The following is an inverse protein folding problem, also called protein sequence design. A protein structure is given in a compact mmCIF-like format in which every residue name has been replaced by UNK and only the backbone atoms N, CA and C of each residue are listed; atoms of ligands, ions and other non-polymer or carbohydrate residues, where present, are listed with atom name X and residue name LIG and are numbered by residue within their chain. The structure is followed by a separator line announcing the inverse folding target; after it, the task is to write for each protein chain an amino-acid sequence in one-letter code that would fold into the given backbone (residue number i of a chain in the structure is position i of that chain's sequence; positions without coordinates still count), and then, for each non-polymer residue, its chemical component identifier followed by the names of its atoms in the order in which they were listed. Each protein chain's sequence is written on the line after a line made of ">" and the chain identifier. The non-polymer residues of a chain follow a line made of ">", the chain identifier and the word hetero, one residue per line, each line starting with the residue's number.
data_IF_940164246618
#
_entry.id   IF_940164246618
#
_cell.length_a   1.000
_cell.length_b   1.000
_cell.length_c   1.000
_cell.angle_alpha   90.00
_cell.angle_beta   90.00
_cell.angle_gamma   90.00
#
_symmetry.space_group_name_H-M   'P 1'
#
loop_
_entity.id
_entity.type
_entity.pdbx_description
1 polymer ?
#
# COMPACT_ATOMS: atom_id res chain seq x y z
N UNK A 1 8.93 14.16 2.68
CA UNK A 1 8.09 13.66 3.55
C UNK A 1 9.28 11.63 3.09
N UNK A 2 9.45 11.57 4.63
CA UNK A 2 10.04 9.90 4.43
C UNK A 2 9.25 9.00 5.30
N UNK A 3 8.61 7.79 4.79
CA UNK A 3 7.91 7.25 5.33
C UNK A 3 8.86 5.62 5.24
N UNK A 4 8.92 5.85 6.24
CA UNK A 4 9.64 4.66 6.97
C UNK A 4 9.64 3.44 8.39
N UNK A 5 9.53 2.32 8.25
CA UNK A 5 9.48 1.90 9.84
C UNK A 5 10.20 1.51 10.26
N UNK A 6 11.25 2.33 10.76
CA UNK A 6 12.16 1.60 11.31
C UNK A 6 12.72 2.62 12.58
N UNK A 7 11.95 3.76 13.02
CA UNK A 7 12.26 4.57 13.97
C UNK A 7 11.43 4.81 15.01
N UNK A 8 11.49 5.23 16.01
CA UNK A 8 10.66 5.77 17.02
C UNK A 8 9.45 6.54 16.92
N UNK A 9 9.50 7.44 15.56
CA UNK A 9 8.20 7.87 15.14
C UNK A 9 8.06 7.63 13.51
N UNK A 10 6.73 7.01 13.41
CA UNK A 10 6.42 6.80 12.11
C UNK A 10 5.92 7.39 11.85
N UNK A 11 6.09 7.60 10.28
CA UNK A 11 4.38 8.45 9.22
C UNK A 11 3.65 7.47 9.10
N UNK A 12 2.37 7.19 9.68
CA UNK A 12 1.45 6.73 8.77
C UNK A 12 0.65 6.44 7.72
N UNK A 13 0.36 5.38 7.66
CA UNK A 13 -0.33 5.18 6.19
C UNK A 13 -1.75 4.19 6.44
N UNK A 14 -2.85 5.00 6.07
CA UNK A 14 -4.19 4.31 6.12
C UNK A 14 -4.76 3.97 5.34
N UNK A 15 -5.29 3.41 4.33
CA UNK A 15 -6.13 3.11 3.53
C UNK A 15 -7.77 3.86 3.19
N UNK A 16 -8.34 3.60 4.48
CA UNK A 16 -9.17 4.15 4.53
C UNK A 16 -10.00 5.54 4.98
N UNK A 17 -8.40 6.23 5.16
CA UNK A 17 -8.09 8.00 5.15
C UNK A 17 -8.57 8.39 3.83
N UNK A 18 -8.50 7.41 2.50
CA UNK A 18 -9.15 7.79 1.13
C UNK A 18 -10.14 8.48 0.93
N UNK A 19 -11.31 7.96 1.79
CA UNK A 19 -12.88 8.40 2.18
C UNK A 19 -12.60 9.67 2.34
N UNK A 20 -12.19 10.67 2.86
CA UNK A 20 -11.79 12.25 3.15
C UNK A 20 -11.54 12.32 1.70
N UNK A 21 -10.99 11.96 0.75
CA UNK A 21 -10.77 12.46 -0.67
C UNK A 21 -11.65 12.11 -1.57
N UNK A 22 -12.99 11.61 -1.55
CA UNK A 22 -14.02 11.27 -1.63
C UNK A 22 -13.82 10.23 -2.61
N UNK A 23 -13.26 9.19 -2.00
CA UNK A 23 -12.72 7.48 -3.04
C UNK A 23 -14.15 6.86 -1.79
N UNK A 24 -14.88 6.26 -2.49
CA UNK A 24 -15.82 5.58 -1.80
C UNK A 24 -15.57 4.13 -1.02
N UNK A 25 -15.89 4.18 -0.15
CA UNK A 25 -15.53 3.06 0.95
C UNK A 25 -15.84 1.12 0.64
N UNK A 26 -16.44 1.10 -0.76
CA UNK A 26 -16.90 0.00 -1.32
C UNK A 26 -15.63 -0.40 -2.34
N UNK A 27 -14.82 0.77 -2.91
CA UNK A 27 -13.81 1.03 -3.68
C UNK A 27 -12.46 0.46 -2.58
N UNK A 28 -12.38 1.05 -1.81
CA UNK A 28 -11.17 1.19 -1.02
C UNK A 28 -11.11 -0.86 -0.50
N UNK A 29 -12.46 -1.07 -0.28
CA UNK A 29 -12.64 -2.25 0.47
C UNK A 29 -12.27 -3.38 -0.72
N UNK A 30 -12.53 -3.36 -1.75
CA UNK A 30 -12.15 -3.85 -3.21
C UNK A 30 -11.21 -3.90 -3.29
N UNK A 31 -10.23 -2.82 -4.06
CA UNK A 31 -8.48 -3.26 -3.48
C UNK A 31 -7.65 -3.56 -2.71
N UNK A 32 -8.13 -3.34 -1.10
CA UNK A 32 -7.65 -3.93 -0.39
C UNK A 32 -7.90 -5.80 -0.26
N UNK A 33 -9.35 -6.04 -0.94
CA UNK A 33 -9.46 -7.73 -0.69
C UNK A 33 -8.71 -7.86 -2.20
N UNK A 34 -8.61 -7.39 -3.33
CA UNK A 34 -7.93 -8.12 -4.33
C UNK A 34 -6.21 -8.05 -4.01
N UNK A 35 -5.64 -6.76 -3.46
CA UNK A 35 -4.15 -6.86 -2.64
C UNK A 35 -4.16 -8.17 -1.53
N UNK A 36 -4.93 -8.97 -0.97
CA UNK A 36 -5.00 -9.32 -0.06
C UNK A 36 -4.88 -10.46 -0.58
N UNK A 37 -5.97 -11.27 -1.86
CA UNK A 37 -5.94 -12.50 -2.61
C UNK A 37 -4.78 -12.53 -3.55
N UNK A 38 -3.84 -11.36 -4.08
CA UNK A 38 -2.72 -11.12 -4.74
C UNK A 38 -1.19 -11.54 -4.06
N UNK A 39 -1.06 -11.01 -2.70
CA UNK A 39 -0.24 -11.35 -1.33
C UNK A 39 -0.32 -12.60 -1.14
N UNK A 40 -1.50 -13.11 -1.02
CA UNK A 40 -1.76 -14.64 -0.12
C UNK A 40 -2.72 -15.73 -0.95
N UNK A 41 -2.32 -16.17 -2.40
CA UNK A 41 -3.41 -16.43 -3.42
C UNK A 41 -3.66 -18.18 -2.76
N UNK A 42 -2.90 -18.83 -1.80
CA UNK A 42 -3.37 -20.21 -1.78
C UNK A 42 -3.69 -20.32 -0.20
N UNK A 43 -3.84 -18.96 0.69
CA UNK A 43 -4.29 -19.18 2.00
C UNK A 43 -5.60 -18.93 2.42
N UNK A 44 -6.54 -17.78 1.25
CA UNK A 44 -7.68 -18.10 1.89
C UNK A 44 -8.85 -18.85 0.60
N UNK A 45 -9.52 -19.39 1.46
CA UNK A 45 -11.11 -19.63 1.18
C UNK A 45 -11.96 -19.03 0.86
N UNK A 46 -12.85 -19.39 0.12
CA UNK A 46 -14.31 -18.70 -0.15
C UNK A 46 -14.86 -17.44 0.86
N UNK A 47 -14.71 -18.51 2.45
CA UNK A 47 -15.53 -17.91 3.97
C UNK A 47 -14.59 -16.83 4.06
N UNK A 48 -13.50 -16.82 4.40
CA UNK A 48 -12.22 -16.20 4.69
C UNK A 48 -12.08 -15.01 3.76
N UNK A 49 -12.46 -15.35 2.15
CA UNK A 49 -12.43 -13.53 1.35
C UNK A 49 -13.80 -12.88 1.93
N UNK A 50 -15.47 -13.91 2.01
CA UNK A 50 -16.49 -12.96 2.37
C UNK A 50 -16.08 -12.31 4.09
N UNK A 51 -15.34 -12.94 4.63
CA UNK A 51 -15.02 -12.02 5.62
C UNK A 51 -14.44 -11.06 5.88
N UNK A 52 -13.30 -10.60 4.97
CA UNK A 52 -11.98 -10.09 4.63
C UNK A 52 -12.95 -8.84 3.68
N UNK A 53 -13.83 -9.21 2.70
CA UNK A 53 -14.40 -7.74 2.14
C UNK A 53 -15.26 -7.28 3.42
N UNK A 54 -16.44 -8.09 4.08
CA UNK A 54 -17.10 -7.50 4.71
C UNK A 54 -16.31 -6.75 6.04
N UNK A 55 -15.06 -7.29 6.16
CA UNK A 55 -14.67 -6.52 7.37
C UNK A 55 -13.67 -5.05 7.01
N UNK A 56 -13.20 -4.90 5.80
CA UNK A 56 -12.82 -3.84 4.68
C UNK A 56 -13.61 -2.74 4.54
N UNK A 57 -14.45 -3.23 4.23
CA UNK A 57 -15.84 -2.66 3.94
C UNK A 57 -16.34 -1.73 5.85
N UNK A 58 -16.46 -2.34 6.36
CA UNK A 58 -17.14 -2.34 7.75
C UNK A 58 -15.75 -1.08 8.15
N UNK A 59 -14.82 -1.19 8.09
CA UNK A 59 -13.91 -0.94 8.50
C UNK A 59 -13.80 0.88 7.67
N UNK A 60 -13.83 0.66 6.40
CA UNK A 60 -13.76 1.72 5.17
C UNK A 60 -15.08 2.83 5.67
N UNK A 61 -16.40 2.43 6.11
CA UNK A 61 -17.13 3.29 6.67
C UNK A 61 -17.44 3.99 7.78
N UNK A 62 -17.04 3.42 8.96
CA UNK A 62 -16.44 3.98 9.82
C UNK A 62 -15.23 4.84 10.08
N UNK A 63 -15.53 6.29 10.69
CA UNK A 63 -13.74 6.89 10.58
C UNK A 63 -13.09 6.40 11.79
N UNK A 64 -12.26 7.09 11.76
CA UNK A 64 -10.92 6.72 12.57
C UNK A 64 -10.32 5.16 12.83
N UNK A 65 -10.93 4.81 11.86
CA UNK A 65 -10.29 3.47 11.77
C UNK A 65 -9.31 2.93 11.17
N UNK A 66 -8.45 1.97 11.17
CA UNK A 66 -7.46 1.53 10.70
C UNK A 66 -6.95 0.02 10.38
N UNK A 67 -6.28 -0.24 9.53
CA UNK A 67 -6.03 -1.61 8.95
C UNK A 67 -5.85 -2.90 10.06
N UNK A 68 -4.91 -2.37 11.07
CA UNK A 68 -4.81 -2.80 12.52
C UNK A 68 -5.72 -3.36 13.31
N UNK A 69 -6.80 -2.66 13.67
CA UNK A 69 -8.29 -3.00 13.67
C UNK A 69 -8.73 -4.38 13.37
N UNK A 70 -8.77 -4.77 12.55
CA UNK A 70 -8.91 -6.08 11.96
C UNK A 70 -8.94 -7.09 12.76
N UNK A 71 -8.35 -7.35 13.30
CA UNK A 71 -8.27 -8.85 14.20
C UNK A 71 -8.87 -8.19 15.38
N UNK A 72 -8.77 -6.92 15.82
CA UNK A 72 -10.18 -6.97 16.73
C UNK A 72 -11.33 -6.95 17.02
N UNK A 73 -11.90 -6.36 15.43
CA UNK A 73 -13.08 -6.43 14.53
C UNK A 73 -13.57 -8.26 14.83
N UNK A 74 -12.77 -9.16 14.47
CA UNK A 74 -13.23 -10.54 14.05
C UNK A 74 -13.01 -11.05 15.54
N UNK A 75 -12.33 -10.88 16.32
CA UNK A 75 -12.09 -11.39 18.15
C UNK A 75 -12.85 -10.81 18.97
N UNK A 76 -12.96 -9.43 19.13
CA UNK A 76 -13.55 -8.82 20.02
C UNK A 76 -14.83 -8.60 19.76
N UNK A 77 -15.86 -9.14 20.66
CA UNK A 77 -17.18 -8.74 20.05
C UNK A 77 -17.76 -7.50 20.71
N UNK A 78 -17.14 -7.09 22.06
CA UNK A 78 -17.23 -5.66 22.65
C UNK A 78 -17.12 -4.52 21.72
N UNK A 79 -15.50 -4.94 20.78
CA UNK A 79 -15.24 -3.84 20.11
C UNK A 79 -16.00 -3.93 18.74
N UNK A 80 -16.55 -5.16 18.46
CA UNK A 80 -17.41 -4.90 16.61
C UNK A 80 -18.65 -4.47 17.40
N UNK A 81 -19.21 -5.10 18.41
CA UNK A 81 -20.34 -4.12 18.67
C UNK A 81 -20.48 -2.89 18.60
N UNK A 82 -19.74 -2.15 19.17
CA UNK A 82 -19.39 -0.45 19.73
C UNK A 82 -19.15 0.02 17.91
N UNK A 83 -18.29 -0.48 17.12
CA UNK A 83 -18.43 -0.60 15.80
C UNK A 83 -19.85 -0.23 15.13
N UNK A 84 -20.28 -1.72 15.25
CA UNK A 84 -21.32 -1.78 14.50
C UNK A 84 -22.74 -0.74 14.86
N UNK A 85 -22.50 0.02 16.03
CA UNK A 85 -23.54 1.24 16.44
C UNK A 85 -23.72 2.13 15.56
N UNK A 86 -22.51 2.32 15.01
CA UNK A 86 -22.17 3.49 14.35
C UNK A 86 -22.90 2.92 12.59
N UNK A 87 -22.86 1.85 12.31
CA UNK A 87 -23.39 1.83 11.04
C UNK A 87 -25.10 1.92 10.80
N UNK A 88 -25.40 2.06 9.56
CA UNK A 88 -26.87 2.01 9.70
C UNK A 88 -26.98 1.29 7.70
N UNK A 89 -27.02 -0.07 7.97
CA UNK A 89 -26.62 -1.07 6.64
C UNK A 89 -27.69 -2.06 7.20
N UNK A 90 -28.77 -2.14 7.01
CA UNK A 90 -29.37 -3.65 7.59
C UNK A 90 -29.33 -4.73 6.52
N UNK A 91 -29.60 -4.18 5.04
CA UNK A 91 -29.42 -5.16 4.37
C UNK A 91 -28.00 -6.21 4.24
N UNK A 92 -26.73 -5.10 4.04
CA UNK A 92 -25.71 -5.57 3.83
C UNK A 92 -24.88 -6.30 4.83
N UNK A 93 -24.32 -5.19 5.75
CA UNK A 93 -23.06 -5.25 6.87
C UNK A 93 -24.02 -6.02 8.12
N UNK A 94 -24.89 -5.41 8.62
CA UNK A 94 -25.94 -5.97 9.92
C UNK A 94 -26.73 -7.31 9.68
N UNK A 95 -26.76 -7.75 8.24
CA UNK A 95 -26.97 -9.07 8.03
C UNK A 95 -26.07 -10.17 7.61
N UNK A 96 -24.65 -9.35 7.47
CA UNK A 96 -23.35 -10.56 7.62
C UNK A 96 -23.20 -10.61 9.00
N UNK A 97 -23.01 -9.39 9.94
CA UNK A 97 -22.10 -9.68 11.24
C UNK A 97 -23.30 -10.19 11.93
N UNK A 98 -24.51 -10.25 12.08
CA UNK A 98 -25.59 -11.07 12.27
C UNK A 98 -25.17 -13.04 12.23
N UNK A 99 -25.25 -13.10 10.76
CA UNK A 99 -24.78 -14.67 10.58
C UNK A 99 -23.06 -14.84 11.13
N UNK A 100 -22.30 -13.45 11.38
CA UNK A 100 -21.26 -13.86 11.62
C UNK A 100 -21.04 -14.47 13.55
N UNK A 101 -22.38 -13.74 14.50
CA UNK A 101 -22.84 -14.18 15.68
C UNK A 101 -22.68 -15.69 15.59
N UNK A 102 -23.65 -15.87 14.76
CA UNK A 102 -24.29 -17.43 14.84
C UNK A 102 -23.41 -18.33 14.78
N UNK A 103 -22.22 -18.14 14.05
CA UNK A 103 -21.04 -19.11 13.92
C UNK A 103 -20.83 -19.87 15.28
N UNK A 104 -20.17 -20.84 15.22
CA UNK A 104 -19.97 -21.74 16.57
C UNK A 104 -18.25 -21.40 16.70
N UNK A 105 -17.61 -21.56 17.78
CA UNK A 105 -16.69 -21.26 18.41
C UNK A 105 -15.72 -22.09 17.62
N UNK A 106 -16.27 -23.36 16.97
CA UNK A 106 -14.62 -24.40 16.32
C UNK A 106 -15.29 -23.77 14.31
N UNK A 107 -16.26 -23.31 14.02
CA UNK A 107 -16.37 -22.99 12.53
C UNK A 107 -15.28 -21.58 12.77
N UNK A 108 -15.96 -20.39 13.64
CA UNK A 108 -15.17 -19.43 13.77
C UNK A 108 -13.52 -19.43 13.78
N UNK A 109 -13.07 -20.50 14.68
CA UNK A 109 -11.64 -20.64 14.73
C UNK A 109 -11.16 -21.07 13.49
N UNK A 110 -11.85 -21.88 12.03
CA UNK A 110 -11.31 -22.80 11.25
C UNK A 110 -11.29 -21.62 10.04
N UNK A 111 -12.64 -20.49 10.05
CA UNK A 111 -12.46 -19.39 8.97
C UNK A 111 -11.42 -18.79 9.63
N UNK A 112 -11.39 -17.78 11.13
CA UNK A 112 -10.58 -16.93 10.74
C UNK A 112 -8.98 -17.21 11.22
N UNK A 113 -8.15 -18.06 11.21
CA UNK A 113 -7.32 -18.72 11.33
C UNK A 113 -6.23 -18.21 10.20
N UNK A 114 -6.27 -18.60 8.99
CA UNK A 114 -5.67 -17.87 8.03
C UNK A 114 -5.53 -16.29 8.00
N UNK A 115 -6.39 -15.76 8.21
CA UNK A 115 -6.80 -14.63 8.21
C UNK A 115 -6.29 -13.57 9.21
N UNK A 116 -6.08 -14.32 10.27
CA UNK A 116 -5.68 -14.16 11.73
C UNK A 116 -3.81 -14.16 11.75
N UNK A 117 -3.10 -15.67 11.41
CA UNK A 117 -1.73 -15.86 10.93
C UNK A 117 -1.23 -14.47 9.71
N UNK A 118 -2.12 -14.43 8.76
CA UNK A 118 -1.93 -13.11 7.97
C UNK A 118 -1.32 -11.83 8.66
N UNK A 119 -2.60 -11.20 9.30
CA UNK A 119 -2.21 -10.34 9.73
C UNK A 119 -1.29 -10.18 11.23
N UNK A 120 -1.16 -11.35 12.26
CA UNK A 120 -0.05 -11.20 12.85
C UNK A 120 1.61 -11.45 12.32
N UNK A 121 1.71 -11.42 11.35
CA UNK A 121 2.91 -11.43 10.70
C UNK A 121 3.86 -9.57 10.34
N UNK A 122 2.62 -8.98 10.25
CA UNK A 122 2.86 -7.32 10.56
C UNK A 122 2.72 -6.64 12.00
N UNK A 123 1.58 -6.96 12.71
CA UNK A 123 0.81 -6.94 13.47
C UNK A 123 1.81 -7.10 15.11
N UNK A 124 2.77 -7.99 15.09
CA UNK A 124 3.39 -8.41 15.92
C UNK A 124 4.84 -7.18 15.36
N UNK A 125 4.99 -6.74 14.86
CA UNK A 125 6.30 -5.57 14.34
C UNK A 125 5.74 -4.42 15.07
N UNK A 126 6.32 -3.42 16.42
CA UNK A 126 5.93 -2.29 16.92
C UNK A 126 5.67 -1.57 15.78
N UNK A 127 7.05 -1.38 15.00
CA UNK A 127 6.75 -0.22 13.94
C UNK A 127 5.97 -0.40 12.91
N UNK A 128 5.32 -1.63 12.30
CA UNK A 128 4.81 -1.73 11.55
C UNK A 128 3.22 -1.49 11.69
N UNK A 129 2.79 -1.79 13.04
CA UNK A 129 1.43 -1.91 13.83
C UNK A 129 1.21 -0.52 13.87
N UNK A 130 1.86 0.61 14.38
CA UNK A 130 2.35 1.90 14.65
C UNK A 130 2.48 2.85 13.18
N UNK A 131 2.67 2.23 12.29
CA UNK A 131 2.51 2.78 10.59
C UNK A 131 1.36 2.67 10.46
N UNK A 132 0.91 1.21 10.70
CA UNK A 132 -0.40 1.02 9.90
C UNK A 132 -2.08 1.31 10.73
N UNK A 133 -1.67 1.71 12.07
CA UNK A 133 -2.59 1.46 13.07
C UNK A 133 -2.84 3.23 12.91
N UNK A 134 -2.61 4.33 12.44
CA UNK A 134 -2.52 5.34 12.73
C UNK A 134 -3.84 5.63 11.96
N UNK A 135 -5.02 6.22 12.82
CA UNK A 135 -6.35 6.17 12.27
C UNK A 135 -6.26 7.78 11.46
N UNK A 136 -5.77 8.20 11.65
CA UNK A 136 -5.67 9.99 11.15
C UNK A 136 -4.12 10.03 10.92
N UNK A 137 -3.49 10.41 10.22
CA UNK A 137 -2.21 10.36 9.74
C UNK A 137 -1.89 11.54 9.34
N UNK A 138 -0.68 11.72 10.27
CA UNK A 138 -0.15 13.51 9.96
C UNK A 138 0.18 14.09 8.38
N UNK A 139 0.54 12.48 7.68
CA UNK A 139 0.56 12.84 6.15
C UNK A 139 -0.21 12.07 5.30
N UNK A 140 -0.83 12.60 4.62
CA UNK A 140 -1.17 11.64 3.67
C UNK A 140 -0.49 11.99 2.04
N UNK A 141 -0.71 10.51 1.34
CA UNK A 141 -0.48 10.20 -0.16
C UNK A 141 -1.38 11.37 -1.47
N UNK A 142 -2.76 11.41 -1.02
CA UNK A 142 -3.30 12.58 -1.38
C UNK A 142 -2.67 13.86 -1.85
N UNK A 143 -2.20 14.14 -0.49
CA UNK A 143 -1.04 15.59 -0.91
C UNK A 143 0.00 15.63 -1.97
N UNK A 144 0.32 14.69 -2.49
CA UNK A 144 1.45 14.30 -3.74
C UNK A 144 0.59 14.93 -5.02
N UNK A 145 -0.69 14.95 -4.96
CA UNK A 145 -1.69 15.54 -5.70
C UNK A 145 -1.95 17.10 -5.92
N UNK A 146 -1.41 17.47 -4.89
CA UNK A 146 -1.79 18.88 -4.63
C UNK A 146 -0.38 20.08 -4.57
N UNK A 147 0.14 19.49 -3.91
CA UNK A 147 1.52 20.06 -3.52
C UNK A 147 2.92 19.48 -3.98
N UNK A 148 3.84 20.10 -4.63
CA UNK A 148 5.24 19.52 -4.77
C UNK A 148 6.19 18.80 -3.87
N UNK A 149 5.77 18.04 -3.44
CA UNK A 149 6.40 17.02 -2.15
C UNK A 149 7.59 15.88 -2.93
N UNK A 150 8.93 15.62 -2.23
CA UNK A 150 8.81 14.51 -2.47
C UNK A 150 8.88 13.64 -1.65
N UNK A 151 8.30 12.29 -1.70
CA UNK A 151 8.36 11.57 -0.76
C UNK A 151 9.31 10.33 -0.96
N UNK A 152 9.73 9.76 -0.21
CA UNK A 152 10.54 8.80 -0.16
C UNK A 152 10.47 7.43 0.97
N UNK A 153 10.40 6.33 0.31
CA UNK A 153 9.51 5.16 0.83
C UNK A 153 10.68 3.93 1.31
N UNK A 154 11.70 4.22 1.90
CA UNK A 154 12.71 3.16 2.15
C UNK A 154 12.28 1.68 2.34
N UNK A 155 12.11 0.18 1.95
CA UNK A 155 11.47 -0.68 1.77
C UNK A 155 12.45 -1.59 2.19
N UNK A 156 13.23 -1.85 3.28
CA UNK A 156 14.17 -2.14 2.87
C UNK A 156 14.26 -3.79 3.85
N UNK A 157 13.91 -4.73 2.57
CA UNK A 157 13.94 -6.06 3.30
C UNK A 157 14.24 -6.80 4.05
N UNK A 158 15.86 -6.41 4.20
CA UNK A 158 16.73 -6.95 5.42
C UNK A 158 16.57 -6.51 6.96
N UNK A 159 15.70 -5.05 6.87
CA UNK A 159 15.24 -4.97 8.21
C UNK A 159 13.76 -5.20 8.34
N UNK A 160 12.62 -4.85 7.49
CA UNK A 160 11.62 -4.96 7.60
C UNK A 160 11.10 -6.24 7.32
N UNK A 161 11.81 -7.42 6.92
CA UNK A 161 10.96 -8.46 6.51
C UNK A 161 10.53 -8.23 5.15
N UNK A 162 10.81 -9.44 3.99
CA UNK A 162 10.25 -9.53 2.85
C UNK A 162 8.99 -9.78 2.72
N UNK A 163 7.91 -10.19 3.23
CA UNK A 163 6.51 -9.87 3.43
C UNK A 163 5.82 -8.72 3.54
N UNK A 164 6.99 -8.14 4.77
CA UNK A 164 6.05 -6.41 5.03
C UNK A 164 6.14 -5.29 4.22
N UNK A 165 7.53 -5.78 3.47
CA UNK A 165 7.84 -4.62 2.44
C UNK A 165 6.97 -4.80 1.07
N UNK A 166 6.78 -6.28 0.66
CA UNK A 166 5.68 -6.09 0.16
C UNK A 166 4.43 -5.91 0.33
N UNK A 167 3.56 -6.41 1.46
CA UNK A 167 2.66 -5.80 1.92
C UNK A 167 2.37 -4.31 1.93
N UNK A 168 3.73 -3.25 2.44
CA UNK A 168 3.41 -1.92 2.42
C UNK A 168 3.58 -1.79 1.03
N UNK A 169 4.51 -2.21 -0.02
CA UNK A 169 4.62 -1.51 -1.14
C UNK A 169 3.42 -1.48 -2.26
N UNK A 170 3.02 -2.66 -2.01
CA UNK A 170 1.66 -3.19 -2.72
C UNK A 170 0.25 -2.30 -1.98
N UNK A 171 0.41 -2.02 -0.82
CA UNK A 171 -0.99 -1.40 -0.23
C UNK A 171 -0.72 0.64 -0.78
N UNK A 172 0.87 0.60 -0.59
CA UNK A 172 0.79 2.01 -1.33
C UNK A 172 0.75 2.50 -2.49
N UNK A 173 1.14 1.07 -3.62
CA UNK A 173 0.75 1.11 -4.95
C UNK A 173 -0.48 1.11 -5.29
N UNK A 174 -1.19 0.52 -4.56
CA UNK A 174 -2.63 0.78 -4.82
C UNK A 174 -3.81 1.75 -4.50
N UNK A 175 -3.22 2.42 -3.05
CA UNK A 175 -3.30 3.66 -2.50
C UNK A 175 -3.42 4.72 -3.64
N UNK A 176 -2.03 4.97 -4.07
CA UNK A 176 -2.01 5.97 -5.21
C UNK A 176 -2.57 5.79 -6.70
N UNK A 177 -2.59 4.73 -6.91
CA UNK A 177 -3.68 4.37 -7.85
C UNK A 177 -5.10 4.82 -8.07
N UNK A 178 -5.60 4.58 -6.64
CA UNK A 178 -7.15 4.73 -6.04
C UNK A 178 -6.84 6.45 -6.62
N UNK A 179 -5.79 7.21 -6.05
CA UNK A 179 -5.73 8.59 -5.75
C UNK A 179 -5.28 9.34 -7.45
N UNK A 180 -5.03 8.39 -8.15
CA UNK A 180 -4.73 8.78 -9.93
C UNK A 180 -6.47 8.53 -10.61
N UNK A 181 -6.59 7.48 -10.30
CA UNK A 181 -8.36 7.62 -10.87
C UNK A 181 -9.31 8.59 -10.41
N UNK A 182 -9.28 9.16 -8.92
CA UNK A 182 -9.56 10.36 -8.75
C UNK A 182 -9.71 11.47 -8.86
N UNK A 183 -7.89 11.67 -9.87
CA UNK A 183 -7.80 13.06 -11.28
C UNK A 183 -8.78 12.80 -12.14
N UNK A 184 -9.35 11.97 -12.64
CA UNK A 184 -10.79 12.21 -13.01
C UNK A 184 -11.50 13.25 -13.23
N UNK A 185 -11.89 13.60 -12.12
CA UNK A 185 -12.65 14.42 -11.31
C UNK A 185 -12.23 16.21 -11.82
N UNK A 186 -10.95 15.85 -11.92
CA UNK A 186 -9.72 17.17 -11.94
C UNK A 186 -9.96 17.81 -13.37
N UNK A 187 -9.90 18.81 -13.59
CA UNK A 187 -10.05 19.62 -14.36
C UNK A 187 -8.77 19.19 -14.87
N UNK A 188 -8.34 18.85 -16.46
CA UNK A 188 -6.96 18.47 -16.82
C UNK A 188 -5.56 19.42 -16.99
N UNK A 189 -6.15 20.75 -16.96
CA UNK A 189 -5.30 21.69 -16.98
C UNK A 189 -4.79 22.31 -15.73
N UNK A 190 -5.73 21.93 -14.64
CA UNK A 190 -5.21 21.45 -13.11
C UNK A 190 -4.96 20.42 -12.57
N UNK A 191 -4.26 19.52 -13.33
CA UNK A 191 -3.43 18.27 -12.81
C UNK A 191 -2.15 18.21 -13.06
N UNK A 192 -1.59 17.94 -11.68
CA UNK A 192 -0.16 18.36 -11.35
C UNK A 192 0.39 16.99 -11.72
N UNK A 193 1.63 17.56 -12.23
CA UNK A 193 2.47 16.14 -13.01
C UNK A 193 2.96 15.09 -11.79
N UNK A 194 2.59 14.02 -11.53
CA UNK A 194 3.22 13.14 -10.55
C UNK A 194 4.13 12.32 -11.05
N UNK A 195 4.81 11.98 -10.72
CA UNK A 195 6.31 10.86 -11.02
C UNK A 195 6.48 9.74 -10.11
N UNK A 196 6.28 8.80 -10.12
CA UNK A 196 6.64 7.82 -9.40
C UNK A 196 7.89 6.80 -9.91
N UNK A 197 8.70 6.60 -8.83
CA UNK A 197 9.97 5.86 -9.45
C UNK A 197 9.58 4.28 -8.19
N UNK A 198 9.63 3.34 -8.92
CA UNK A 198 9.74 2.03 -7.91
C UNK A 198 11.04 1.35 -8.60
N UNK A 199 11.55 0.77 -7.57
CA UNK A 199 13.27 0.35 -7.69
C UNK A 199 12.60 -1.18 -6.60
N UNK A 200 13.34 -2.12 -7.98
CA UNK A 200 12.89 -3.68 -7.75
C UNK A 200 11.31 -4.08 -7.91
N UNK A 201 11.32 -3.48 -8.91
CA UNK A 201 9.17 -4.00 -9.05
C UNK A 201 8.93 -5.06 -8.62
N UNK A 202 9.40 -5.96 -9.21
CA UNK A 202 8.91 -7.54 -9.01
C UNK A 202 8.74 -8.10 -7.58
N UNK A 203 9.18 -7.08 -6.91
CA UNK A 203 9.78 -7.43 -5.36
C UNK A 203 8.46 -6.71 -4.52
N UNK A 204 7.80 -5.92 -4.84
CA UNK A 204 6.66 -4.96 -4.93
C UNK A 204 5.45 -5.41 -5.70
N UNK A 205 5.24 -5.15 -6.63
CA UNK A 205 3.99 -5.19 -7.65
C UNK A 205 4.10 -6.84 -8.24
N UNK A 206 5.04 -7.97 -8.05
CA UNK A 206 4.87 -9.22 -8.57
C UNK A 206 3.39 -9.78 -8.07
N UNK A 207 2.66 -9.18 -7.71
CA UNK A 207 1.07 -9.83 -7.32
C UNK A 207 0.36 -10.24 -8.53
N UNK A 208 -0.12 -11.21 -8.76
CA UNK A 208 -1.26 -11.23 -9.35
C UNK A 208 -1.98 -10.81 -9.51
N UNK A 209 -2.99 -10.27 -10.37
CA UNK A 209 -3.92 -9.05 -10.44
C UNK A 209 -3.62 -7.84 -9.49
N UNK A 210 -2.70 -7.39 -9.51
CA UNK A 210 -1.81 -6.01 -9.68
C UNK A 210 -2.42 -5.03 -10.73
N UNK A 211 -2.94 -4.01 -10.13
CA UNK A 211 -3.73 -2.79 -11.23
C UNK A 211 -2.93 -1.93 -12.02
N UNK A 212 -1.41 -2.91 -11.88
CA UNK A 212 0.10 -1.96 -12.27
C UNK A 212 -0.02 -1.53 -13.94
N UNK A 213 -0.73 -3.43 -14.57
CA UNK A 213 -0.58 -2.96 -16.15
C UNK A 213 -2.05 -2.13 -16.67
N UNK A 214 -2.97 -1.94 -15.84
CA UNK A 214 -3.81 -0.83 -16.13
C UNK A 214 -3.39 0.25 -15.19
N UNK A 215 -2.74 0.57 -14.44
CA UNK A 215 -2.59 1.66 -14.53
C UNK A 215 -1.15 2.30 -15.47
N UNK A 216 -0.34 1.28 -15.67
CA UNK A 216 0.67 1.66 -16.55
C UNK A 216 -0.11 2.41 -18.49
N UNK A 217 -0.96 1.88 -18.75
CA UNK A 217 -2.00 2.30 -19.62
C UNK A 217 -2.68 3.42 -19.62
N UNK A 218 -3.28 3.39 -18.58
CA UNK A 218 -4.42 5.08 -17.94
C UNK A 218 -3.77 6.20 -17.93
N UNK A 219 -2.36 5.89 -16.84
CA UNK A 219 -1.81 7.17 -16.17
C UNK A 219 -1.74 8.26 -16.97
N UNK A 220 -1.18 7.90 -18.00
CA UNK A 220 -0.50 9.27 -19.09
C UNK A 220 -1.53 10.22 -19.29
N UNK A 221 -3.57 10.24 -18.67
CA UNK A 221 -3.87 10.88 -19.09
C UNK A 221 -4.16 11.49 -18.12
N UNK A 222 -4.06 11.14 -16.62
CA UNK A 222 -4.05 11.79 -15.41
C UNK A 222 -2.63 12.88 -15.06
N UNK A 223 -1.47 12.78 -16.24
CA UNK A 223 -0.27 13.39 -15.83
C UNK A 223 0.45 12.82 -14.81
N UNK A 224 0.61 11.61 -14.64
CA UNK A 224 0.78 10.09 -14.16
C UNK A 224 2.38 9.71 -14.51
N UNK A 225 3.70 10.16 -14.14
CA UNK A 225 4.83 9.23 -15.08
C UNK A 225 5.20 7.62 -14.03
N UNK A 226 5.53 6.79 -14.62
CA UNK A 226 5.65 5.99 -13.69
C UNK A 226 7.22 5.09 -14.23
N UNK A 227 8.24 5.59 -13.47
CA UNK A 227 9.53 4.72 -14.05
C UNK A 227 9.87 2.99 -12.68
N UNK A 228 9.75 2.16 -13.81
CA UNK A 228 9.76 0.97 -13.25
C UNK A 228 11.39 0.31 -13.55
N UNK A 229 12.01 -0.03 -12.15
CA UNK A 229 13.46 -0.55 -12.35
C UNK A 229 13.21 -2.17 -11.86
N UNK A 230 14.03 -2.96 -12.30
CA UNK A 230 13.90 -4.16 -12.23
C UNK A 230 15.56 -5.00 -12.87
N UNK A 231 15.82 -6.06 -12.13
CA UNK A 231 17.46 -6.49 -12.50
C UNK A 231 16.67 -7.90 -13.58
N UNK A 232 15.83 -8.09 -13.37
CA UNK A 232 15.66 -9.67 -14.55
C UNK A 232 14.24 -9.94 -14.72
N UNK A 233 13.99 -10.04 -16.48
CA UNK A 233 12.93 -10.19 -16.75
C UNK A 233 12.26 -11.43 -16.01
N UNK A 234 13.01 -12.13 -15.51
CA UNK A 234 12.51 -13.68 -15.51
C UNK A 234 11.69 -13.63 -13.92
N UNK A 235 11.60 -12.30 -13.37
CA UNK A 235 11.32 -12.22 -11.76
C UNK A 235 9.84 -11.43 -12.34
N UNK A 236 9.38 -11.26 -13.50
CA UNK A 236 7.66 -10.56 -13.28
C UNK A 236 7.01 -12.10 -14.35
N UNK A 237 5.36 -11.35 -13.52
CA UNK A 237 4.73 -12.69 -14.40
C UNK A 237 4.24 -11.92 -15.98
N UNK A 238 3.86 -13.21 -16.80
CA UNK A 238 3.34 -12.59 -18.00
C UNK A 238 2.64 -11.80 -18.52
N UNK A 239 1.99 -11.59 -17.69
CA UNK A 239 1.15 -10.62 -17.51
C UNK A 239 1.51 -9.28 -17.74
N UNK A 240 2.49 -8.92 -16.36
CA UNK A 240 2.96 -7.70 -16.30
C UNK A 240 4.10 -7.28 -17.32
N UNK A 241 4.90 -9.02 -18.23
CA UNK A 241 5.85 -7.99 -19.03
C UNK A 241 4.71 -7.63 -20.28
N UNK A 242 3.73 -8.01 -20.65
CA UNK A 242 2.89 -7.70 -21.68
C UNK A 242 2.43 -6.16 -21.47
N UNK A 243 2.10 -6.31 -20.10
CA UNK A 243 2.06 -4.79 -19.79
C UNK A 243 2.66 -3.80 -19.79
N UNK A 244 3.81 -4.19 -20.07
CA UNK A 244 5.22 -3.18 -19.52
C UNK A 244 5.65 -3.23 -21.47
N UNK A 245 5.51 -4.05 -22.12
CA UNK A 245 5.78 -4.26 -23.28
C UNK A 245 4.72 -3.12 -24.20
N UNK A 246 4.00 -3.68 -24.12
CA UNK A 246 2.71 -2.99 -24.43
C UNK A 246 2.60 -1.06 -24.30
N UNK A 247 2.91 -0.91 -23.09
CA UNK A 247 2.68 0.74 -22.09
C UNK A 247 3.73 1.28 -21.92
N UNK A 248 5.11 0.87 -21.73
CA UNK A 248 5.74 1.63 -21.62
C UNK A 248 6.72 1.97 -22.98
N UNK A 249 6.95 3.23 -22.99
CA UNK A 249 7.69 3.68 -24.51
C UNK A 249 8.67 4.08 -24.59
N UNK A 250 9.35 4.19 -23.07
CA UNK A 250 10.67 4.50 -22.86
C UNK A 250 11.41 3.29 -22.15
N UNK A 251 12.75 2.69 -22.75
CA UNK A 251 12.96 1.74 -22.30
C UNK A 251 14.47 2.31 -21.74
N UNK A 252 15.40 1.72 -21.00
CA UNK A 252 16.62 2.13 -20.58
C UNK A 252 17.10 0.23 -20.19
N UNK A 253 17.80 0.02 -21.63
CA UNK A 253 18.10 -1.40 -20.50
C UNK A 253 20.22 -1.49 -20.59
N UNK A 254 20.21 -1.76 -19.43
CA UNK A 254 21.90 -2.12 -19.64
C UNK A 254 22.42 -3.50 -20.21
N UNK A 255 23.76 -3.80 -19.71
CA UNK A 255 23.94 -4.96 -20.17
C UNK A 255 23.34 -6.06 -19.49
N UNK A 256 22.97 -7.51 -20.03
CA UNK A 256 21.88 -7.77 -20.01
C UNK A 256 22.43 -9.52 -19.93
N UNK A 257 22.25 -10.54 -18.98
CA UNK A 257 22.41 -11.88 -19.75
C UNK A 257 22.06 -12.26 -20.74
N UNK A 258 22.81 -13.61 -21.26
CA UNK A 258 22.47 -13.78 -22.65
C UNK A 258 21.26 -14.64 -22.79
N UNK A 259 20.57 -14.88 -21.70
CA UNK A 259 19.30 -15.19 -22.29
C UNK A 259 17.52 -14.20 -22.03
N UNK A 260 18.46 -12.95 -21.51
CA UNK A 260 17.75 -11.98 -21.38
C UNK A 260 17.82 -10.97 -22.80
N UNK A 261 19.57 -11.14 -23.33
CA UNK A 261 19.64 -10.54 -24.26
C UNK A 261 18.85 -11.31 -25.40
N UNK A 262 18.97 -12.31 -25.62
CA UNK A 262 18.00 -12.92 -26.64
C UNK A 262 16.55 -12.36 -26.48
N UNK A 263 15.56 -11.99 -25.05
CA UNK A 263 14.27 -11.66 -24.78
C UNK A 263 14.27 -10.43 -25.77
N UNK A 264 15.46 -9.50 -25.23
CA UNK A 264 15.02 -7.84 -25.46
C UNK A 264 15.39 -8.07 -27.37
N UNK A 265 16.45 -8.76 -27.84
CA UNK A 265 16.61 -8.46 -29.57
C UNK A 265 15.31 -8.77 -30.21
N UNK A 266 14.19 -9.19 -29.40
CA UNK A 266 12.47 -9.81 -29.98
C UNK A 266 11.81 -8.76 -30.36
N UNK A 267 12.25 -7.74 -29.28
CA UNK A 267 11.39 -6.56 -29.32
C UNK A 267 12.36 -5.50 -30.35
N UNK A 268 13.08 -5.32 -31.11
CA UNK A 268 13.86 -4.43 -31.62
C UNK A 268 14.52 -5.36 -33.34
N UNK A 269 14.55 -4.67 -34.74
CA UNK A 269 14.97 -4.73 -35.49
C UNK A 269 16.50 -4.26 -35.78
N UNK A 270 17.16 -3.27 -34.79
CA UNK A 270 18.11 -2.58 -35.25
C UNK A 270 19.02 -2.91 -33.88
N UNK A 271 19.17 -3.86 -32.85
CA UNK A 271 20.15 -4.53 -31.85
C UNK A 271 19.80 -5.58 -31.50
N UNK A 272 21.01 -6.55 -31.99
CA UNK A 272 20.95 -7.68 -31.92
C UNK A 272 21.31 -8.27 -30.45
N UNK A 273 21.46 -9.42 -29.70
CA UNK A 273 21.44 -9.79 -29.08
C UNK A 273 22.68 -10.07 -28.21
N UNK A 274 24.04 -9.95 -29.30
CA UNK A 274 25.34 -9.88 -29.18
C UNK A 274 25.54 -8.37 -28.23
N UNK A 275 24.86 -7.60 -28.97
CA UNK A 275 25.17 -5.90 -28.72
C UNK A 275 24.60 -5.71 -26.75
N UNK A 276 23.12 -6.38 -26.43
CA UNK A 276 23.10 -6.50 -25.38
C UNK A 276 23.87 -7.05 -24.29
N UNK A 277 24.11 -8.17 -24.73
CA UNK A 277 25.48 -8.83 -23.97
C UNK A 277 26.65 -8.23 -23.45
N UNK A 278 27.26 -7.95 -24.44
CA UNK A 278 28.59 -7.12 -24.71
C UNK A 278 28.45 -5.68 -24.28
N UNK A 279 27.49 -5.20 -23.78
CA UNK A 279 27.85 -3.68 -23.24
C UNK A 279 28.32 -3.99 -22.16
N UNK A 280 29.45 -2.79 -22.19
CA UNK A 280 30.22 -2.42 -21.02
C UNK A 280 29.62 -1.49 -19.76
N UNK A 281 30.15 -2.16 -18.26
CA UNK A 281 29.65 -1.17 -17.78
C UNK A 281 29.64 0.55 -17.35
N UNK A 282 28.29 0.73 -17.00
CA UNK A 282 27.67 2.10 -17.28
C UNK A 282 27.55 2.07 -18.42
N UNK A 283 27.21 1.46 -19.12
CA UNK A 283 26.19 1.95 -20.78
C UNK A 283 25.16 1.23 -20.96
N UNK A 284 24.22 2.01 -21.78
CA UNK A 284 23.13 1.49 -22.09
C UNK A 284 22.64 2.01 -23.22
N UNK A 285 21.55 0.88 -23.78
CA UNK A 285 20.71 1.38 -24.93
C UNK A 285 19.42 1.74 -24.71
N UNK A 286 18.99 2.83 -25.05
CA UNK A 286 18.01 3.69 -24.47
C UNK A 286 17.18 3.93 -25.56
N UNK A 287 15.30 3.46 -25.88
CA UNK A 287 14.74 3.17 -26.55
C UNK A 287 13.60 4.55 -26.07
N UNK A 288 13.60 5.35 -27.06
CA UNK A 288 12.58 6.63 -26.71
C UNK A 288 11.87 7.12 -28.09
N UNK A 289 10.72 7.38 -27.48
CA UNK A 289 9.47 7.90 -28.64
C UNK A 289 9.81 9.45 -29.15
N UNK A 290 10.36 9.79 -30.64
CA UNK A 290 10.78 10.52 -31.23
C UNK A 290 9.54 11.39 -31.72
N UNK A 291 8.80 10.67 -32.01
CA UNK A 291 7.26 11.21 -32.68
C UNK A 291 6.18 10.26 -32.33
N UNK A 292 5.07 10.39 -32.63
CA UNK A 292 3.97 9.64 -31.97
C UNK A 292 3.89 8.13 -32.90
N UNK A 293 4.07 7.19 -31.91
CA UNK A 293 4.63 5.78 -32.73
C UNK A 293 5.97 5.91 -33.32
N UNK A 294 6.46 6.07 -33.38
CA UNK A 294 7.85 6.15 -34.34
C UNK A 294 9.07 6.50 -32.99
N UNK A 295 10.07 4.83 -32.48
CA UNK A 295 10.80 5.02 -31.52
C UNK A 295 12.09 4.90 -32.33
N UNK A 296 12.68 5.34 -31.42
CA UNK A 296 14.82 5.54 -31.97
C UNK A 296 15.26 4.79 -31.00
N UNK A 297 16.55 4.12 -31.18
CA UNK A 297 17.12 3.11 -30.40
C UNK A 297 18.35 4.05 -29.99
N UNK A 298 19.20 4.81 -28.93
CA UNK A 298 20.31 5.53 -29.38
C UNK A 298 21.21 4.93 -27.96
N UNK A 299 22.69 4.68 -27.83
CA UNK A 299 23.18 4.31 -27.15
C UNK A 299 23.78 5.38 -26.19
N UNK A 300 23.67 5.21 -24.60
CA UNK A 300 24.53 6.36 -23.66
C UNK A 300 25.05 5.71 -22.77
N UNK A 301 26.21 6.48 -22.06
CA UNK A 301 26.73 6.72 -20.80
C UNK A 301 26.32 6.91 -19.71
N UNK A 302 26.24 6.18 -18.60
CA UNK A 302 26.02 6.84 -17.13
C UNK A 302 26.96 7.61 -16.60
N UNK A 303 26.56 8.84 -15.98
CA UNK A 303 27.59 9.43 -15.31
C UNK A 303 28.11 8.91 -14.15
N UNK A 304 28.82 8.81 -13.31
CA UNK A 304 29.21 9.12 -12.05
C UNK A 304 27.97 9.58 -10.84
N UNK A 305 27.20 9.00 -9.96
CA UNK A 305 26.79 9.81 -9.13
C UNK A 305 27.30 11.05 -8.58
N UNK A 306 27.08 12.30 -8.59
CA UNK A 306 27.35 13.97 -7.95
C UNK A 306 27.54 13.29 -6.52
N UNK A 307 28.76 14.10 -6.04
CA UNK A 307 29.17 13.99 -5.03
C UNK A 307 28.24 14.43 -3.73
N UNK A 308 28.38 13.69 -2.66
CA UNK A 308 27.08 14.05 -1.50
C UNK A 308 27.80 15.75 -1.39
N UNK A 309 26.15 16.45 -1.56
CA UNK A 309 26.21 17.91 -1.43
C UNK A 309 25.32 18.91 -0.07
N UNK A 310 25.13 18.02 0.34
CA UNK A 310 24.00 17.65 1.61
C UNK A 310 23.93 16.49 2.77
N UNK A 311 23.67 16.50 4.11
CA UNK A 311 23.47 15.50 4.99
C UNK A 311 22.50 15.04 4.64
N UNK A 312 22.18 13.75 5.00
CA UNK A 312 20.39 13.39 4.98
C UNK A 312 20.11 13.19 5.87
N UNK A 313 20.70 13.03 7.00
CA UNK A 313 19.94 12.94 8.51
C UNK A 313 19.27 13.95 8.91
N UNK A 314 19.57 15.25 8.30
CA UNK A 314 18.91 16.28 8.54
C UNK A 314 17.19 16.37 7.71
N UNK A 315 17.16 16.03 6.72
CA UNK A 315 15.81 16.15 6.07
C UNK A 315 15.50 15.14 6.83
N UNK A 316 15.54 13.72 6.82
CA UNK A 316 15.12 13.23 7.50
C UNK A 316 14.32 13.17 8.72
N UNK A 317 15.34 13.64 10.00
CA UNK A 317 14.65 13.88 11.12
C UNK A 317 13.55 15.20 10.88
N UNK A 318 13.63 16.19 10.27
CA UNK A 318 12.72 17.38 9.78
C UNK A 318 11.09 16.69 9.16
N UNK A 319 11.59 15.41 8.70
CA UNK A 319 10.37 14.64 8.13
C UNK A 319 9.54 13.98 9.03
N UNK A 320 10.39 12.96 10.24
CA UNK A 320 9.80 12.62 11.07
C UNK A 320 9.22 13.67 11.95
N UNK A 321 9.93 14.39 12.28
CA UNK A 321 9.63 15.02 13.29
C UNK A 321 7.93 16.22 13.18
N UNK A 322 7.83 16.50 11.45
CA UNK A 322 6.31 17.05 11.06
C UNK A 322 5.40 15.83 10.50
N UNK A 323 5.74 15.43 10.55
CA UNK A 323 4.68 14.05 9.84
C UNK A 323 4.99 12.84 10.87
N UNK A 324 5.96 12.18 11.51
CA UNK A 324 5.67 11.36 12.56
C UNK A 324 5.20 11.71 13.47
N UNK A 325 4.37 9.96 13.98
CA UNK A 325 3.72 10.65 15.36
C UNK A 325 4.96 9.06 16.00
N UNK A 326 4.55 9.35 17.67
CA UNK A 326 5.33 8.29 18.50
C UNK A 326 4.41 7.15 18.66
N UNK A 327 5.36 5.66 18.62
CA UNK A 327 4.88 4.57 18.45
C UNK A 327 4.08 4.56 20.17
N UNK A 328 4.53 4.79 20.94
CA UNK A 328 3.80 4.85 22.33
C UNK A 328 2.57 5.37 22.40
N UNK A 329 2.52 6.58 21.52
CA UNK A 329 1.35 7.28 22.00
C UNK A 329 0.58 6.79 20.90
N UNK A 330 0.44 6.27 19.76
CA UNK A 330 -0.18 5.60 18.60
C UNK A 330 -0.76 4.05 19.40
N UNK A 331 0.38 3.15 20.23
CA UNK A 331 -0.09 2.17 20.88
C UNK A 331 -1.11 2.10 22.05
N UNK A 332 -1.35 3.53 23.12
CA UNK A 332 -1.94 3.92 23.68
C UNK A 332 -3.06 4.48 23.40
N UNK A 333 -3.20 5.32 22.45
CA UNK A 333 -4.89 5.67 21.55
C UNK A 333 -5.10 4.41 21.02
N UNK A 334 -4.40 3.45 20.37
CA UNK A 334 -4.90 2.05 19.90
C UNK A 334 -5.72 1.62 21.19
N UNK A 335 -4.91 1.27 22.11
CA UNK A 335 -5.21 0.38 23.60
C UNK A 335 -6.85 1.44 23.95
N UNK A 336 -6.99 2.42 23.98
CA UNK A 336 -8.02 2.69 24.42
C UNK A 336 -8.74 2.79 23.71
N UNK A 337 -9.12 3.07 22.22
CA UNK A 337 -10.04 2.89 21.55
C UNK A 337 -10.37 1.23 21.48
N UNK A 338 -9.63 0.37 21.47
CA UNK A 338 -10.20 -1.24 21.42
C UNK A 338 -10.61 -1.34 23.03
N UNK A 339 -10.29 -0.89 24.09
CA UNK A 339 -10.76 -1.60 24.67
C UNK A 339 -11.05 -0.70 25.83
N UNK A 340 -11.92 0.53 25.40
CA UNK A 340 -12.53 1.53 26.31
C UNK A 340 -13.08 0.58 27.21
N UNK A 341 -12.37 1.00 28.46
CA UNK A 341 -12.61 0.46 29.77
C UNK A 341 -13.95 1.35 30.18
N UNK A 342 -15.27 0.96 30.30
CA UNK A 342 -16.61 1.55 30.96
C UNK A 342 -16.56 2.15 31.80
N UNK A 343 -15.59 3.54 31.82
CA UNK A 343 -15.28 4.22 32.33
C UNK A 343 -16.94 4.62 33.22
N UNK A 344 -16.93 4.40 34.65
CA UNK A 344 -17.63 4.27 35.62
C UNK A 344 -19.09 4.22 35.56
N UNK A 345 -20.03 3.15 36.14
CA UNK A 345 -20.93 3.07 36.93
C UNK A 345 -20.39 2.69 38.14
N UNK A 346 -19.79 3.22 38.87
CA UNK A 346 -19.13 2.49 40.15
C UNK A 346 -18.84 3.70 41.37
N UNK A 347 -19.36 5.07 41.21
CA UNK A 347 -18.92 6.34 42.35
C UNK A 347 -20.70 6.88 42.67
N UNK A 348 -21.48 6.01 42.81
CA UNK A 348 -23.05 7.03 43.32
C UNK A 348 -23.26 6.07 44.47
N UNK A 349 -23.15 5.19 44.48
CA UNK A 349 -23.49 4.08 45.81
C UNK A 349 -22.57 4.20 47.43
N UNK A 350 -21.54 5.05 47.17
CA UNK A 350 -21.09 4.92 48.27
C UNK A 350 -21.57 6.35 48.97
N UNK A 351 -22.04 7.51 48.39
CA UNK A 351 -22.71 9.02 49.54
C UNK A 351 -24.06 8.82 49.81
N UNK A 352 -24.48 7.45 50.35
CA UNK A 352 -25.75 7.07 51.21
C UNK A 352 -25.52 6.35 52.46
N UNK A 353 -24.48 6.54 52.82
CA UNK A 353 -24.71 5.68 54.09
C UNK A 353 -23.56 6.36 55.58
N UNK A 354 -23.84 7.79 55.23
CA UNK A 354 -23.05 8.95 56.38
C UNK A 354 -24.21 9.79 57.11
N UNK A 355 -25.64 9.81 56.53
CA UNK A 355 -26.13 10.53 57.38
C UNK A 355 -27.19 9.57 58.13
N UNK A 356 -27.04 8.43 58.89
CA UNK A 356 -28.06 8.00 59.60
C UNK A 356 -27.42 7.42 60.86
N UNK A 357 -26.64 8.54 61.90
CA UNK A 357 -26.47 7.99 62.87
C UNK A 357 -25.92 9.28 64.20
#
# INVERSE_FOLDING_TARGET
>A
VVISPTTKRVVGINPFELTKYGIEPEVIADYLLELFKGLYPEHFGIYSLDILSHSFLTLARIPNTSLVMLPSLLTNKSFRNKLLRELKDPIGLESFWNWFELLSEAQRHQILNPILNKFRQFTLRPQLRAMLGQTNPNFSLAEIFKSRKVVLIPLNKSVIGSESAKLIGSLITSMLWMLILRQSSVEPSKRQSVFIYIDETPSFLGIPNSNLDEALSQSRQFNVGWNIGFQHLAQMSPQLKAGIESNVANKIVFGLNLDEAREMAKYTLEIDKEDFYSLPPFWSYIRTEVSPNAYQWIIGKAYPPKPKIRDSRTPFLNSLSRYGQDISEIECQFENYIFEKSASKNDDSNQKLTDLG
#
